data_IF_699273676749
#
_entry.id   IF_699273676749
#
_cell.length_a   1.000
_cell.length_b   1.000
_cell.length_c   1.000
_cell.angle_alpha   90.00
_cell.angle_beta   90.00
_cell.angle_gamma   90.00
#
_symmetry.space_group_name_H-M   'P 1'
#
loop_
_entity.id
_entity.type
_entity.pdbx_description
1 polymer ?
#
# COMPACT_ATOMS: atom_id res chain seq x y z
N UNK A 1 -4.75 -57.52 35.58
CA UNK A 1 -5.68 -56.81 35.28
C UNK A 1 -5.65 -55.99 33.59
N UNK A 2 -6.51 -56.23 32.85
CA UNK A 2 -6.43 -55.74 31.35
C UNK A 2 -6.98 -54.24 31.44
N UNK A 3 -5.87 -53.44 31.18
CA UNK A 3 -5.76 -51.64 31.06
C UNK A 3 -7.31 -52.10 30.04
N UNK A 4 -8.34 -51.37 30.61
CA UNK A 4 -9.76 -51.23 29.69
C UNK A 4 -9.18 -50.03 28.86
N UNK A 5 -9.06 -50.05 27.60
CA UNK A 5 -8.87 -49.07 26.73
C UNK A 5 -10.44 -48.03 27.00
N UNK A 6 -9.52 -46.53 26.99
CA UNK A 6 -10.76 -45.64 26.96
C UNK A 6 -10.78 -45.03 25.57
N UNK A 7 -12.32 -44.50 24.95
CA UNK A 7 -12.48 -43.49 24.00
C UNK A 7 -13.13 -42.67 24.16
N UNK A 8 -13.76 -41.92 23.51
CA UNK A 8 -14.58 -40.83 23.74
C UNK A 8 -15.60 -40.88 22.53
N UNK A 9 -16.57 -40.17 23.08
CA UNK A 9 -18.03 -39.78 22.36
C UNK A 9 -17.62 -38.95 21.21
N UNK A 10 -17.83 -39.16 20.10
CA UNK A 10 -17.74 -38.36 18.81
C UNK A 10 -18.25 -37.06 18.89
N UNK A 11 -19.63 -37.35 19.52
CA UNK A 11 -20.58 -36.23 19.67
C UNK A 11 -20.72 -35.65 20.98
N UNK A 12 -20.80 -36.17 21.81
CA UNK A 12 -20.77 -35.53 23.04
C UNK A 12 -19.71 -35.05 23.78
N UNK A 13 -18.61 -36.04 23.64
CA UNK A 13 -17.31 -36.35 24.02
C UNK A 13 -17.28 -37.28 25.76
N UNK A 14 -18.08 -37.43 25.87
CA UNK A 14 -18.25 -38.81 27.30
C UNK A 14 -17.37 -40.07 26.85
N UNK A 15 -16.70 -40.12 28.46
CA UNK A 15 -15.92 -41.14 28.65
C UNK A 15 -16.94 -43.01 28.30
N UNK A 16 -15.97 -43.20 26.94
CA UNK A 16 -16.73 -44.45 27.05
C UNK A 16 -15.90 -45.80 26.86
N UNK A 17 -15.89 -47.16 27.08
CA UNK A 17 -15.26 -48.05 26.76
C UNK A 17 -14.87 -48.29 25.54
N UNK A 18 -13.73 -48.56 25.06
CA UNK A 18 -12.94 -48.72 23.63
C UNK A 18 -14.29 -49.23 22.98
N UNK A 19 -15.18 -50.46 23.48
CA UNK A 19 -15.79 -51.55 22.49
C UNK A 19 -17.12 -51.01 22.56
N UNK A 20 -17.65 -49.94 22.68
CA UNK A 20 -18.92 -49.42 23.08
C UNK A 20 -19.21 -49.04 21.64
N UNK A 21 -20.37 -49.12 20.89
CA UNK A 21 -21.08 -49.33 19.89
C UNK A 21 -22.00 -47.66 19.21
N UNK A 22 -22.46 -47.95 20.85
CA UNK A 22 -23.62 -46.13 20.90
C UNK A 22 -22.95 -45.46 22.61
N UNK A 23 -22.61 -44.13 22.41
CA UNK A 23 -23.20 -43.56 23.24
C UNK A 23 -24.07 -43.32 24.19
N UNK A 24 -23.72 -43.69 25.73
CA UNK A 24 -24.81 -43.95 26.48
C UNK A 24 -25.12 -43.02 27.42
N UNK A 25 -24.73 -41.50 26.93
CA UNK A 25 -25.38 -40.26 26.75
C UNK A 25 -26.14 -39.42 26.07
N UNK A 26 -25.65 -39.64 24.60
CA UNK A 26 -26.21 -38.95 23.53
C UNK A 26 -26.97 -39.76 22.59
N UNK A 27 -26.67 -41.02 22.35
CA UNK A 27 -27.02 -41.84 21.41
C UNK A 27 -26.34 -41.85 20.51
N UNK A 28 -25.47 -41.16 20.17
CA UNK A 28 -24.40 -41.39 18.88
C UNK A 28 -23.54 -42.76 18.57
N UNK A 29 -23.88 -43.53 17.56
CA UNK A 29 -23.33 -44.45 17.09
C UNK A 29 -21.84 -43.77 17.07
N UNK A 30 -20.78 -44.56 17.69
CA UNK A 30 -19.42 -44.65 17.89
C UNK A 30 -18.61 -45.58 16.50
N UNK A 31 -17.86 -45.70 16.27
CA UNK A 31 -16.84 -46.50 15.64
C UNK A 31 -16.11 -47.60 16.46
N UNK A 32 -16.30 -49.12 16.50
CA UNK A 32 -15.50 -49.95 17.00
C UNK A 32 -13.97 -50.15 16.47
N UNK A 33 -13.38 -50.49 17.27
CA UNK A 33 -11.72 -51.01 16.94
C UNK A 33 -11.96 -52.26 15.83
N UNK A 34 -12.70 -53.05 15.80
CA UNK A 34 -12.57 -54.08 15.17
C UNK A 34 -13.20 -54.46 13.67
N UNK A 35 -13.76 -53.52 13.37
CA UNK A 35 -14.32 -53.01 11.87
C UNK A 35 -12.91 -53.06 10.76
N UNK A 36 -11.92 -53.05 11.06
CA UNK A 36 -10.67 -52.63 10.04
C UNK A 36 -10.24 -53.82 9.37
N UNK A 37 -10.51 -54.59 8.04
CA UNK A 37 -9.84 -55.16 7.65
C UNK A 37 -8.87 -54.94 7.03
N UNK A 38 -7.48 -54.91 7.40
CA UNK A 38 -6.47 -54.75 6.44
C UNK A 38 -6.34 -52.96 6.05
N UNK A 39 -6.81 -51.59 6.19
CA UNK A 39 -5.56 -50.71 5.98
C UNK A 39 -5.00 -50.02 7.09
N UNK A 40 -3.74 -50.29 6.29
CA UNK A 40 -2.66 -49.87 7.01
C UNK A 40 -2.98 -48.88 7.85
N UNK A 41 -2.95 -48.98 9.04
CA UNK A 41 -3.26 -47.62 10.02
C UNK A 41 -1.64 -46.77 10.00
N UNK A 42 -1.52 -46.20 9.02
CA UNK A 42 -0.83 -45.09 9.22
C UNK A 42 -0.48 -44.00 10.44
N UNK A 43 -0.38 -44.98 11.61
CA UNK A 43 0.19 -44.18 12.77
C UNK A 43 1.22 -43.21 12.44
N UNK A 44 0.54 -41.81 12.18
CA UNK A 44 1.58 -40.93 12.23
C UNK A 44 2.29 -40.84 12.74
N UNK A 45 3.44 -41.65 12.63
CA UNK A 45 4.85 -41.35 12.53
C UNK A 45 4.57 -40.10 13.68
N UNK A 46 5.07 -39.32 14.67
CA UNK A 46 5.69 -38.11 14.86
C UNK A 46 6.99 -38.28 14.77
N UNK A 47 7.18 -37.83 12.71
CA UNK A 47 8.52 -37.46 12.71
C UNK A 47 9.62 -36.90 13.22
N UNK A 48 10.64 -37.40 13.70
CA UNK A 48 11.60 -36.95 14.61
C UNK A 48 11.53 -35.54 15.10
N UNK A 49 11.32 -34.99 16.18
CA UNK A 49 11.60 -33.77 16.42
C UNK A 49 11.04 -32.28 15.44
N UNK A 50 10.18 -31.66 15.58
CA UNK A 50 9.03 -31.08 14.94
C UNK A 50 9.92 -29.41 14.56
N UNK A 51 10.51 -29.32 13.55
CA UNK A 51 10.87 -28.54 13.31
C UNK A 51 10.53 -26.95 11.82
N UNK A 52 10.99 -25.99 11.70
CA UNK A 52 10.41 -25.45 10.70
C UNK A 52 9.91 -25.65 9.61
N UNK A 53 10.80 -26.21 8.92
CA UNK A 53 10.50 -27.35 7.28
C UNK A 53 9.70 -27.61 7.38
N UNK A 54 9.45 -28.93 8.71
CA UNK A 54 8.72 -30.26 8.68
C UNK A 54 6.83 -29.64 9.08
N UNK A 55 6.90 -28.45 9.82
CA UNK A 55 6.16 -27.43 10.16
C UNK A 55 5.42 -26.95 9.02
N UNK A 56 6.18 -26.31 8.20
CA UNK A 56 5.88 -25.63 6.97
C UNK A 56 4.94 -26.80 5.60
N UNK A 57 5.85 -27.91 5.67
CA UNK A 57 5.65 -28.86 4.94
C UNK A 57 3.79 -29.21 5.10
N UNK A 58 3.97 -29.68 6.88
CA UNK A 58 2.16 -30.11 6.93
C UNK A 58 1.32 -29.32 6.45
N UNK A 59 1.69 -28.02 7.20
CA UNK A 59 1.20 -26.84 6.76
C UNK A 59 0.69 -26.54 5.08
N UNK A 60 1.34 -26.89 4.37
CA UNK A 60 1.10 -27.10 2.68
C UNK A 60 0.17 -27.80 2.60
N UNK A 61 0.42 -29.59 2.60
CA UNK A 61 -0.21 -30.65 2.79
C UNK A 61 -1.65 -30.80 3.22
N UNK A 62 -1.27 -29.66 4.16
CA UNK A 62 -2.90 -29.93 4.83
C UNK A 62 -3.75 -28.57 5.13
N UNK A 63 -3.31 -27.50 3.45
CA UNK A 63 -3.79 -26.27 3.78
C UNK A 63 -5.47 -25.99 3.86
N UNK A 64 -6.28 -26.84 3.62
CA UNK A 64 -7.49 -27.04 3.37
C UNK A 64 -8.35 -28.41 4.14
N UNK A 65 -7.46 -28.80 5.15
CA UNK A 65 -8.09 -30.05 5.46
C UNK A 65 -8.24 -29.39 7.66
N UNK A 66 -9.77 -29.34 7.84
CA UNK A 66 -9.94 -28.40 8.92
C UNK A 66 -10.33 -30.38 9.83
N UNK A 67 -10.54 -30.69 9.38
CA UNK A 67 -10.91 -31.85 10.77
C UNK A 67 -9.57 -32.79 10.81
N UNK A 68 -8.79 -31.97 11.43
CA UNK A 68 -7.62 -32.90 12.06
C UNK A 68 -6.96 -32.09 12.71
N UNK A 69 -6.58 -32.84 13.90
CA UNK A 69 -5.64 -32.18 14.82
C UNK A 69 -4.09 -31.60 14.55
N UNK A 70 -3.71 -30.67 15.40
CA UNK A 70 -2.30 -30.13 14.80
C UNK A 70 -1.57 -29.95 16.87
N UNK A 71 -0.52 -31.17 16.87
CA UNK A 71 0.11 -30.82 17.90
C UNK A 71 1.04 -28.85 18.22
N UNK A 72 1.03 -28.72 19.34
CA UNK A 72 1.48 -27.40 19.71
C UNK A 72 2.73 -27.13 18.73
N UNK A 73 3.84 -27.94 19.16
CA UNK A 73 5.12 -27.55 18.11
C UNK A 73 5.43 -27.33 16.85
N UNK A 74 4.31 -28.29 16.05
CA UNK A 74 4.41 -27.95 14.87
C UNK A 74 3.28 -26.48 14.46
N UNK A 75 2.63 -26.31 15.56
CA UNK A 75 1.87 -25.18 15.32
C UNK A 75 2.60 -23.84 15.22
N UNK A 76 3.15 -23.67 16.55
CA UNK A 76 4.27 -22.77 16.41
C UNK A 76 5.27 -22.58 15.59
N UNK A 77 6.09 -23.89 15.05
CA UNK A 77 7.00 -23.89 14.42
C UNK A 77 6.50 -23.11 12.96
N UNK A 78 5.11 -23.10 12.44
CA UNK A 78 4.58 -22.70 11.15
C UNK A 78 4.23 -21.62 11.14
N UNK A 79 3.73 -21.37 12.91
CA UNK A 79 3.11 -19.98 12.98
C UNK A 79 4.67 -18.79 12.88
N UNK A 80 6.30 -19.01 12.99
CA UNK A 80 7.15 -18.86 12.96
C UNK A 80 7.61 -18.82 11.51
N UNK A 81 7.17 -20.23 10.88
CA UNK A 81 7.58 -19.36 9.44
C UNK A 81 6.74 -18.60 8.56
N UNK A 82 5.52 -18.71 8.96
CA UNK A 82 4.28 -17.75 8.00
C UNK A 82 4.69 -16.20 8.72
N UNK A 83 5.48 -16.21 10.07
CA UNK A 83 5.73 -14.84 10.53
C UNK A 83 6.61 -14.29 9.80
N UNK A 84 7.90 -14.88 9.88
CA UNK A 84 9.06 -14.52 8.88
C UNK A 84 8.99 -14.71 7.33
N UNK A 85 7.61 -15.14 6.75
CA UNK A 85 7.59 -15.03 5.37
C UNK A 85 6.74 -13.52 5.40
N UNK A 86 6.24 -13.48 6.28
CA UNK A 86 4.83 -11.81 6.30
C UNK A 86 6.25 -10.89 6.37
N UNK A 87 6.98 -10.96 7.60
CA UNK A 87 8.13 -9.88 7.67
C UNK A 87 8.56 -9.77 6.34
N UNK A 88 9.41 -10.76 5.36
CA UNK A 88 10.41 -10.66 4.44
C UNK A 88 9.06 -9.90 3.44
N UNK A 89 8.04 -10.38 3.19
CA UNK A 89 7.28 -10.27 1.94
C UNK A 89 6.96 -8.23 2.52
N UNK A 90 6.58 -8.11 3.57
CA UNK A 90 6.55 -6.70 4.44
C UNK A 90 7.31 -5.59 4.01
N UNK A 91 8.99 -6.10 3.85
CA UNK A 91 9.80 -5.22 3.47
C UNK A 91 10.41 -5.60 2.09
N UNK A 92 9.97 -6.21 1.12
CA UNK A 92 10.45 -6.25 0.20
C UNK A 92 9.34 -5.92 -1.07
N UNK A 93 8.55 -7.06 -0.98
CA UNK A 93 7.02 -6.96 -1.81
C UNK A 93 6.19 -6.10 -1.82
N UNK A 94 5.62 -5.63 -0.32
CA UNK A 94 4.48 -4.94 -0.19
C UNK A 94 4.60 -3.21 -0.54
N UNK A 95 5.88 -2.77 -0.20
CA UNK A 95 6.39 -1.24 -0.50
C UNK A 95 6.39 -1.70 -2.64
N UNK A 96 6.53 -2.29 -2.96
CA UNK A 96 6.89 -1.77 -4.18
C UNK A 96 5.23 -2.50 -4.77
N UNK A 97 4.74 -3.21 -4.05
CA UNK A 97 2.83 -3.21 -4.05
C UNK A 97 2.34 -1.80 -4.14
N UNK A 98 2.67 -1.03 -3.21
CA UNK A 98 1.73 0.01 -2.59
C UNK A 98 2.40 1.30 -3.24
N UNK A 99 3.34 1.42 -3.39
CA UNK A 99 4.51 2.85 -4.19
C UNK A 99 3.77 3.38 -5.54
N UNK A 100 3.39 2.75 -5.97
CA UNK A 100 2.35 2.54 -7.45
C UNK A 100 1.28 2.87 -7.60
N UNK A 101 0.38 3.09 -6.94
CA UNK A 101 -1.21 3.58 -6.90
C UNK A 101 -1.28 4.59 -6.75
N UNK A 102 -0.73 5.70 -6.88
CA UNK A 102 -1.02 6.86 -6.30
C UNK A 102 -1.82 7.50 -7.18
N UNK A 103 -2.20 6.89 -9.03
CA UNK A 103 -2.64 7.50 -10.27
C UNK A 103 -4.09 6.66 -9.67
N UNK A 104 -5.24 7.31 -9.95
CA UNK A 104 -7.07 6.34 -9.96
C UNK A 104 -6.69 5.05 -10.62
N UNK A 105 -8.01 4.69 -10.99
CA UNK A 105 -8.37 3.90 -11.72
C UNK A 105 -8.09 3.82 -12.82
N UNK A 106 -7.86 4.44 -13.88
CA UNK A 106 -7.33 4.61 -15.14
C UNK A 106 -6.44 3.89 -15.90
N UNK A 107 -5.54 3.77 -15.28
CA UNK A 107 -4.05 3.37 -16.03
C UNK A 107 -3.14 1.93 -15.18
N UNK A 108 -3.59 1.32 -14.69
CA UNK A 108 -2.49 -0.19 -14.30
C UNK A 108 -2.05 -0.86 -15.72
N UNK A 109 -0.58 0.12 -15.54
CA UNK A 109 -0.07 -0.97 -16.38
C UNK A 109 0.13 -2.56 -16.14
N UNK A 110 0.09 -2.91 -17.09
CA UNK A 110 -0.43 -4.78 -16.95
C UNK A 110 0.80 -5.79 -16.58
N UNK A 111 2.21 -5.25 -16.32
CA UNK A 111 3.06 -5.56 -15.09
C UNK A 111 2.49 -5.58 -13.71
N UNK A 112 2.04 -4.20 -13.10
CA UNK A 112 1.64 -3.97 -12.18
C UNK A 112 0.09 -4.93 -11.44
N UNK A 113 -0.42 -5.13 -12.34
CA UNK A 113 -1.92 -5.83 -11.95
C UNK A 113 -1.25 -7.25 -11.66
N UNK A 114 -0.30 -7.88 -12.47
CA UNK A 114 0.77 -9.26 -12.29
C UNK A 114 1.15 -9.42 -11.13
N UNK A 115 1.87 -7.93 -10.40
CA UNK A 115 2.66 -7.93 -9.51
C UNK A 115 1.69 -7.99 -8.52
N UNK A 116 0.15 -7.09 -8.28
CA UNK A 116 -0.84 -6.81 -7.24
C UNK A 116 -1.41 -8.49 -6.86
N UNK A 117 -1.66 -9.04 -8.01
CA UNK A 117 -2.11 -10.17 -8.19
C UNK A 117 -1.29 -11.31 -7.46
N UNK A 118 -0.36 -11.53 -7.36
CA UNK A 118 0.85 -12.18 -6.96
C UNK A 118 1.23 -12.44 -5.91
N UNK A 119 1.04 -10.47 -5.18
CA UNK A 119 1.18 -10.25 -3.78
C UNK A 119 0.11 -10.66 -2.99
N UNK A 120 -1.72 -10.62 -3.42
CA UNK A 120 -2.89 -11.08 -3.11
C UNK A 120 -2.88 -12.54 -2.83
N UNK A 121 -2.79 -13.22 -4.14
CA UNK A 121 -2.44 -14.97 -3.99
C UNK A 121 -1.53 -15.14 -2.84
N UNK A 122 -0.32 -14.69 -2.75
CA UNK A 122 0.84 -15.16 -1.48
C UNK A 122 0.07 -14.68 -0.11
N UNK A 123 -0.88 -13.26 0.26
CA UNK A 123 -1.27 -13.81 1.27
C UNK A 123 -2.68 -14.20 1.44
N UNK A 124 -3.29 -14.67 0.14
CA UNK A 124 -4.66 -15.55 0.47
C UNK A 124 -4.02 -16.68 0.98
N UNK A 125 -3.06 -17.38 0.69
CA UNK A 125 -2.61 -18.41 0.58
C UNK A 125 -1.70 -18.98 2.15
N UNK A 126 -0.64 -17.66 2.55
CA UNK A 126 -0.64 -17.87 4.02
C UNK A 126 -1.55 -17.62 5.00
N UNK A 127 -2.66 -17.08 4.78
CA UNK A 127 -4.50 -16.84 5.44
C UNK A 127 -5.02 -18.06 5.95
N UNK A 128 -4.38 -18.85 4.47
CA UNK A 128 -5.32 -20.27 4.40
C UNK A 128 -4.41 -20.91 5.46
N UNK A 129 -3.17 -21.49 5.41
CA UNK A 129 -2.39 -21.85 6.16
C UNK A 129 -2.81 -21.52 7.93
N UNK A 130 -2.10 -20.85 7.69
CA UNK A 130 -2.50 -19.90 9.42
C UNK A 130 -4.27 -20.22 9.90
N UNK A 131 -5.26 -20.09 9.16
CA UNK A 131 -6.71 -20.21 9.23
C UNK A 131 -6.74 -22.06 9.74
N UNK A 132 -6.42 -23.00 8.41
CA UNK A 132 -6.45 -23.70 9.25
C UNK A 132 -5.75 -24.52 10.36
N UNK A 133 -4.05 -24.56 10.13
CA UNK A 133 -3.86 -24.35 11.55
C UNK A 133 -4.27 -23.91 13.03
N UNK A 134 -4.72 -23.17 12.96
CA UNK A 134 -5.18 -22.39 13.89
C UNK A 134 -6.54 -23.14 14.68
N UNK A 135 -7.27 -23.08 13.12
CA UNK A 135 -8.58 -24.31 13.26
C UNK A 135 -8.35 -25.89 13.69
N UNK A 136 -7.46 -26.87 13.42
CA UNK A 136 -6.69 -27.93 14.02
C UNK A 136 -6.21 -27.87 15.22
N UNK A 137 -5.11 -26.70 15.57
CA UNK A 137 -5.19 -26.59 16.82
C UNK A 137 -6.10 -26.12 17.66
N UNK A 138 -7.48 -26.22 18.01
CA UNK A 138 -8.45 -25.79 18.54
C UNK A 138 -9.28 -26.69 18.96
N UNK A 139 -9.01 -27.96 17.22
CA UNK A 139 -9.50 -29.24 17.97
C UNK A 139 -8.70 -30.09 18.85
N UNK A 140 -7.44 -29.94 18.89
CA UNK A 140 -6.17 -30.72 19.47
C UNK A 140 -6.46 -30.15 21.26
N UNK A 141 -7.05 -29.17 21.48
CA UNK A 141 -7.16 -28.60 22.83
C UNK A 141 -9.34 -28.86 23.04
N UNK A 142 -9.34 -29.79 22.46
CA UNK A 142 -11.05 -30.17 22.60
C UNK A 142 -11.94 -28.67 22.37
N UNK A 143 -11.57 -28.12 22.07
CA UNK A 143 -12.15 -26.91 21.27
C UNK A 143 -13.19 -26.95 19.97
N UNK A 144 -14.04 -26.58 19.43
CA UNK A 144 -14.92 -26.07 17.96
C UNK A 144 -13.67 -24.80 17.15
N UNK A 145 -13.47 -24.69 16.31
CA UNK A 145 -12.83 -23.79 15.52
C UNK A 145 -13.67 -22.39 15.26
N UNK A 146 -14.98 -22.47 16.01
CA UNK A 146 -15.63 -21.67 16.16
C UNK A 146 -15.08 -20.78 17.20
N UNK A 147 -14.44 -21.37 18.25
CA UNK A 147 -13.06 -20.01 19.16
C UNK A 147 -12.38 -19.05 18.52
N UNK A 148 -12.39 -19.31 17.07
CA UNK A 148 -11.45 -18.29 16.35
C UNK A 148 -12.83 -17.07 16.60
N UNK A 149 -13.88 -16.62 16.60
CA UNK A 149 -14.38 -15.69 16.41
C UNK A 149 -14.18 -15.14 17.21
N UNK A 150 -13.69 -15.30 18.81
CA UNK A 150 -13.46 -14.27 20.05
C UNK A 150 -12.02 -13.43 19.35
N UNK A 151 -11.06 -13.96 18.76
CA UNK A 151 -10.24 -12.81 17.83
C UNK A 151 -11.54 -11.21 17.14
N UNK A 152 -12.48 -11.29 17.05
CA UNK A 152 -13.07 -10.30 16.60
C UNK A 152 -13.27 -8.94 17.98
N UNK A 153 -13.08 -9.66 19.09
CA UNK A 153 -12.88 -8.88 20.25
C UNK A 153 -11.61 -8.44 20.97
N UNK A 154 -11.39 -7.15 20.53
CA UNK A 154 -9.79 -6.32 20.76
C UNK A 154 -9.50 -6.95 22.18
N UNK A 155 -8.50 -7.22 22.15
CA UNK A 155 -7.33 -7.45 22.98
C UNK A 155 -7.91 -8.77 24.26
N UNK A 156 -8.99 -8.79 24.53
CA UNK A 156 -9.12 -9.85 25.62
C UNK A 156 -9.77 -11.63 24.23
N UNK A 157 -10.01 -11.16 23.24
CA UNK A 157 -9.86 -12.31 22.44
C UNK A 157 -9.02 -12.67 21.66
N UNK A 158 -7.39 -11.56 21.54
CA UNK A 158 -6.69 -12.35 20.98
C UNK A 158 -5.95 -12.78 22.54
N UNK A 159 -6.23 -12.45 23.61
CA UNK A 159 -5.19 -13.21 24.61
C UNK A 159 -5.91 -14.54 25.13
N UNK A 160 -7.41 -14.65 25.07
CA UNK A 160 -7.97 -15.69 25.09
C UNK A 160 -7.47 -16.89 24.14
N UNK A 161 -7.49 -16.48 22.88
CA UNK A 161 -7.08 -17.33 21.91
C UNK A 161 -5.39 -17.87 21.98
N UNK A 162 -4.81 -17.05 22.48
CA UNK A 162 -3.37 -17.10 22.37
C UNK A 162 -3.06 -18.54 24.35
N UNK A 163 -3.86 -18.33 24.78
CA UNK A 163 -4.13 -19.16 25.71
C UNK A 163 -4.22 -20.60 25.53
N UNK A 164 -5.58 -20.21 24.44
CA UNK A 164 -5.73 -22.07 23.80
C UNK A 164 -5.16 -22.48 22.96
N UNK A 165 -4.35 -21.61 21.94
CA UNK A 165 -2.90 -22.38 21.68
C UNK A 165 -1.86 -22.92 21.91
N UNK A 166 -1.53 -22.20 23.40
CA UNK A 166 -0.65 -22.35 24.43
C UNK A 166 -0.87 -23.90 25.04
N UNK A 167 -2.01 -23.92 25.64
CA UNK A 167 -2.42 -25.43 26.40
C UNK A 167 -2.04 -26.37 25.59
N UNK A 168 -2.02 -27.18 26.48
CA UNK A 168 -1.49 -28.94 26.06
C UNK A 168 -2.74 -30.08 25.36
N UNK A 169 -2.47 -30.64 24.83
CA UNK A 169 -3.46 -31.74 23.63
C UNK A 169 -4.14 -31.83 24.65
N UNK A 170 -5.42 -32.43 24.59
CA UNK A 170 -6.63 -32.84 25.38
C UNK A 170 -7.04 -34.49 23.90
N UNK A 171 -6.50 -35.54 25.01
CA UNK A 171 -6.76 -36.41 24.56
C UNK A 171 -8.62 -36.74 23.57
N UNK A 172 -9.34 -36.13 24.31
CA UNK A 172 -10.72 -35.34 24.06
C UNK A 172 -10.93 -34.95 22.67
N UNK A 173 -9.61 -34.60 22.05
CA UNK A 173 -9.85 -33.64 20.95
C UNK A 173 -9.82 -34.35 19.55
N UNK A 174 -9.13 -35.43 19.72
CA UNK A 174 -9.41 -36.78 18.65
C UNK A 174 -11.18 -37.23 18.34
N UNK A 175 -11.33 -36.65 18.85
CA UNK A 175 -13.23 -36.64 18.38
C UNK A 175 -13.79 -35.45 16.95
N UNK A 176 -12.55 -34.51 16.87
CA UNK A 176 -12.80 -34.27 15.61
C UNK A 176 -11.79 -34.13 14.50
N UNK A 177 -11.13 -35.37 14.46
CA UNK A 177 -10.48 -36.23 13.14
C UNK A 177 -10.98 -36.77 12.83
N UNK A 178 -11.94 -36.83 11.30
CA UNK A 178 -12.29 -37.20 10.34
C UNK A 178 -11.34 -38.16 9.80
N UNK A 179 -11.87 -39.19 9.15
CA UNK A 179 -11.47 -39.79 8.27
C UNK A 179 -11.65 -39.08 7.41
N UNK A 180 -10.76 -38.56 6.54
CA UNK A 180 -10.07 -37.57 5.06
C UNK A 180 -9.77 -38.91 3.96
N UNK A 181 -10.88 -38.73 3.03
CA UNK A 181 -10.31 -38.96 1.99
C UNK A 181 -8.81 -38.82 1.16
N UNK A 182 -8.02 -39.70 1.39
CA UNK A 182 -6.71 -39.61 1.03
C UNK A 182 -6.23 -38.68 -0.42
N UNK A 183 -7.44 -38.17 -1.26
CA UNK A 183 -7.32 -37.07 -1.79
C UNK A 183 -6.47 -36.02 -1.17
N UNK A 184 -5.60 -35.25 -2.10
CA UNK A 184 -5.11 -33.96 -2.23
C UNK A 184 -5.65 -32.90 -2.46
N UNK A 185 -5.22 -31.60 -1.49
CA UNK A 185 -6.34 -30.56 -1.68
C UNK A 185 -6.45 -29.77 -2.91
N UNK A 186 -5.23 -29.80 -3.56
CA UNK A 186 -5.16 -29.28 -4.82
C UNK A 186 -6.11 -30.02 -5.98
N UNK A 187 -6.32 -31.13 -5.92
CA UNK A 187 -6.95 -31.77 -6.98
C UNK A 187 -8.32 -31.55 -6.73
N UNK A 188 -8.98 -31.09 -5.43
CA UNK A 188 -10.70 -30.61 -5.49
C UNK A 188 -10.90 -28.85 -5.99
N UNK A 189 -11.46 -28.70 -7.06
CA UNK A 189 -11.45 -27.72 -7.75
C UNK A 189 -12.39 -26.19 -7.23
N UNK A 190 -12.94 -26.84 -5.80
CA UNK A 190 -13.46 -25.89 -4.96
C UNK A 190 -12.43 -25.23 -4.06
N UNK A 191 -11.58 -25.89 -4.03
CA UNK A 191 -10.54 -25.26 -3.05
C UNK A 191 -9.53 -24.22 -4.25
N UNK A 192 -9.43 -24.28 -5.29
CA UNK A 192 -9.10 -23.26 -5.99
C UNK A 192 -9.88 -22.36 -6.55
N UNK A 193 -11.60 -22.37 -6.47
CA UNK A 193 -12.66 -21.17 -6.41
C UNK A 193 -12.42 -20.75 -5.10
N UNK A 194 -12.47 -20.95 -3.75
CA UNK A 194 -12.14 -20.58 -2.61
C UNK A 194 -10.45 -19.39 -2.46
N UNK A 195 -9.30 -20.41 -3.25
CA UNK A 195 -8.06 -19.52 -3.32
C UNK A 195 -7.64 -18.36 -4.25
N UNK A 196 -8.81 -18.31 -5.60
CA UNK A 196 -9.06 -16.90 -6.70
C UNK A 196 -9.72 -15.95 -5.40
N UNK A 197 -11.27 -16.43 -5.26
CA UNK A 197 -11.84 -15.66 -4.33
C UNK A 197 -10.74 -14.97 -3.51
N UNK A 198 -10.57 -15.36 -2.60
CA UNK A 198 -9.20 -15.12 -1.67
C UNK A 198 -8.45 -14.13 -1.92
N UNK A 199 -7.77 -14.46 -2.86
CA UNK A 199 -6.95 -13.20 -3.77
C UNK A 199 -7.17 -12.20 -4.28
N UNK A 200 -8.46 -12.10 -5.10
CA UNK A 200 -9.29 -11.19 -5.07
C UNK A 200 -9.34 -10.03 -4.41
N UNK A 201 -10.03 -10.53 -2.80
CA UNK A 201 -10.25 -9.84 -1.84
C UNK A 201 -9.68 -9.35 -0.90
N UNK A 202 -7.74 -10.22 -1.03
CA UNK A 202 -6.53 -9.77 -0.72
C UNK A 202 -6.00 -9.06 -1.28
N UNK A 203 -6.56 -8.30 -3.24
CA UNK A 203 -5.89 -8.05 -3.41
C UNK A 203 -6.18 -6.04 -3.69
N UNK A 204 -7.69 -6.27 -3.74
CA UNK A 204 -8.52 -5.27 -3.52
C UNK A 204 -8.01 -4.75 -2.05
N UNK A 205 -8.12 -5.38 -0.73
CA UNK A 205 -7.94 -4.82 0.63
C UNK A 205 -6.47 -4.22 0.19
N UNK A 206 -5.16 -4.87 0.02
CA UNK A 206 -4.10 -3.96 -0.50
C UNK A 206 -4.02 -2.86 -1.08
N UNK A 207 -5.47 -2.76 -2.72
CA UNK A 207 -5.47 -1.43 -3.17
C UNK A 207 -6.05 -0.55 -1.96
N UNK A 208 -7.14 -0.77 -1.41
CA UNK A 208 -7.81 0.01 -0.46
C UNK A 208 -7.41 0.68 0.63
N UNK A 209 -6.34 -0.43 1.36
CA UNK A 209 -4.90 0.23 2.24
C UNK A 209 -3.86 1.25 1.45
N UNK A 210 -3.37 0.88 0.77
CA UNK A 210 -2.55 1.67 -0.41
C UNK A 210 -3.41 3.26 -0.55
N UNK A 211 -4.82 2.91 -1.23
CA UNK A 211 -5.43 4.37 -1.11
C UNK A 211 -5.63 5.25 0.61
N UNK A 212 -5.80 4.16 1.50
CA UNK A 212 -6.03 5.03 2.87
C UNK A 212 -4.81 5.50 3.23
N UNK A 213 -3.25 4.69 3.03
CA UNK A 213 -2.19 5.04 3.34
C UNK A 213 -2.16 7.08 2.92
N UNK A 214 -2.12 6.75 1.32
CA UNK A 214 -1.80 7.69 0.99
C UNK A 214 -2.95 9.30 1.55
N UNK A 215 -4.26 8.70 1.73
CA UNK A 215 -4.92 9.83 1.99
C UNK A 215 -4.68 10.33 3.62
N UNK A 216 -4.42 9.45 4.19
CA UNK A 216 -3.35 10.20 5.71
C UNK A 216 -2.11 10.86 4.97
N UNK A 217 -1.26 10.30 4.33
CA UNK A 217 -0.58 11.15 4.34
C UNK A 217 -0.52 12.75 3.66
N UNK A 218 -1.87 13.12 2.70
CA UNK A 218 -2.15 13.88 2.34
C UNK A 218 -2.70 14.65 3.62
N UNK A 219 -3.76 14.42 4.28
CA UNK A 219 -4.36 14.81 5.66
C UNK A 219 -3.43 15.14 6.24
N UNK A 220 -2.33 14.38 6.55
CA UNK A 220 -1.09 14.75 7.95
C UNK A 220 -0.58 15.89 7.46
N UNK A 221 0.09 16.46 6.46
CA UNK A 221 0.40 17.49 5.25
C UNK A 221 -0.25 18.70 6.06
N UNK A 222 -1.97 18.27 6.16
CA UNK A 222 -2.85 19.47 6.15
C UNK A 222 -2.76 19.79 7.83
N UNK A 223 -2.60 18.68 8.70
CA UNK A 223 -2.88 18.61 10.14
C UNK A 223 -1.55 19.75 10.74
N UNK A 224 -0.60 19.42 9.90
CA UNK A 224 0.82 20.04 10.14
C UNK A 224 0.62 21.93 10.13
N UNK A 225 -0.21 21.87 9.54
CA UNK A 225 -0.29 23.15 9.00
C UNK A 225 -1.53 24.12 10.32
N UNK A 226 -2.21 23.53 10.44
CA UNK A 226 -3.73 23.75 11.24
C UNK A 226 -2.89 23.49 12.95
N UNK A 227 -2.16 22.57 13.54
CA UNK A 227 -1.55 22.41 14.71
C UNK A 227 -0.57 23.38 15.01
N UNK A 228 0.17 24.37 14.03
CA UNK A 228 0.22 26.23 14.32
C UNK A 228 0.05 26.79 14.52
N UNK A 229 -1.74 26.66 14.01
CA UNK A 229 -2.80 27.88 14.48
C UNK A 229 -3.07 28.06 16.40
N UNK A 230 -3.19 27.04 16.70
CA UNK A 230 -4.03 27.31 18.39
C UNK A 230 -2.61 27.28 19.51
N UNK A 231 -1.76 26.77 19.56
CA UNK A 231 -0.92 26.75 20.78
C UNK A 231 -0.04 28.09 20.68
N UNK A 232 -0.12 29.32 19.95
CA UNK A 232 0.64 30.49 20.75
C UNK A 232 -0.34 31.54 20.84
N UNK A 233 -1.54 31.31 22.31
CA UNK A 233 -2.13 32.18 22.71
C UNK A 233 -1.49 31.86 24.37
N UNK A 234 -0.93 32.78 24.93
CA UNK A 234 -0.18 32.94 26.39
C UNK A 234 0.38 31.80 27.12
N UNK A 235 2.04 32.52 26.82
CA UNK A 235 2.50 33.06 28.05
C UNK A 235 4.22 33.16 27.30
N UNK A 236 3.93 34.62 28.04
CA UNK A 236 4.81 35.24 28.04
C UNK A 236 6.35 34.97 28.61
N UNK A 237 7.35 34.70 27.35
CA UNK A 237 8.72 35.63 27.79
C UNK A 237 9.60 35.53 26.58
N UNK A 238 10.40 36.77 26.38
CA UNK A 238 11.01 37.61 25.44
C UNK A 238 11.57 36.95 24.85
N UNK A 239 11.58 37.45 23.37
CA UNK A 239 12.21 38.09 22.46
C UNK A 239 11.66 38.63 21.57
N UNK A 240 12.32 39.87 21.27
CA UNK A 240 12.11 41.09 20.48
C UNK A 240 11.24 40.97 18.98
N UNK A 241 10.01 41.28 18.95
CA UNK A 241 9.42 41.41 17.76
C UNK A 241 9.60 42.60 16.68
N UNK A 242 10.17 42.25 15.35
CA UNK A 242 9.59 43.66 14.23
C UNK A 242 9.48 42.37 12.86
N UNK A 243 7.83 42.49 12.85
CA UNK A 243 6.84 42.25 11.25
C UNK A 243 8.20 43.40 10.36
N UNK A 244 8.29 43.00 9.99
CA UNK A 244 8.37 43.94 8.28
C UNK A 244 8.02 43.01 7.12
N UNK A 245 7.11 43.33 5.91
CA UNK A 245 6.71 42.97 4.79
C UNK A 245 7.72 43.84 4.17
N UNK A 246 8.52 43.16 3.46
CA UNK A 246 9.38 43.96 2.49
C UNK A 246 9.78 43.24 1.75
N UNK A 247 10.10 43.77 0.25
CA UNK A 247 11.02 43.83 -0.74
C UNK A 247 12.23 44.33 -0.56
N UNK A 248 13.50 43.90 -0.40
CA UNK A 248 14.45 44.49 -1.60
C UNK A 248 16.32 43.50 -1.26
N UNK A 249 16.45 43.70 -2.25
CA UNK A 249 17.99 43.27 -2.85
C UNK A 249 18.69 42.66 -1.56
N UNK A 250 19.63 41.59 -2.57
CA UNK A 250 21.21 41.19 -2.65
C UNK A 250 22.08 40.49 -1.35
N UNK A 251 22.93 39.99 -1.41
CA UNK A 251 24.18 39.60 -0.95
C UNK A 251 23.90 39.03 0.75
N UNK A 252 23.62 37.83 0.76
CA UNK A 252 24.64 36.97 1.37
C UNK A 252 24.16 35.62 1.35
N UNK A 253 24.69 34.64 1.77
CA UNK A 253 24.13 33.07 0.73
C UNK A 253 23.21 32.34 0.96
N UNK A 254 22.83 32.60 -0.45
CA UNK A 254 21.06 32.34 -0.28
C UNK A 254 20.52 31.05 -0.60
N UNK A 255 20.11 30.41 0.50
CA UNK A 255 19.29 29.26 0.35
C UNK A 255 17.81 28.85 0.09
N UNK A 256 17.73 28.22 -0.83
CA UNK A 256 16.13 28.02 -1.61
C UNK A 256 15.34 26.66 -0.69
N UNK A 257 14.05 26.72 0.26
CA UNK A 257 13.41 25.67 0.55
C UNK A 257 13.04 25.32 -0.30
N UNK A 258 13.14 23.59 -1.07
CA UNK A 258 11.94 22.57 -1.67
C UNK A 258 11.57 21.99 -0.87
N UNK A 259 10.28 21.80 0.07
CA UNK A 259 9.54 20.86 0.76
C UNK A 259 10.31 21.20 1.90
N UNK A 260 11.19 19.87 2.42
CA UNK A 260 12.07 19.70 3.77
C UNK A 260 13.47 19.82 3.34
N UNK A 261 13.81 20.01 1.98
CA UNK A 261 15.20 20.26 1.41
C UNK A 261 15.57 21.91 1.90
N UNK A 262 17.05 21.96 2.19
CA UNK A 262 17.31 23.44 2.34
C UNK A 262 18.73 23.18 0.95
N UNK A 263 18.29 24.07 0.12
CA UNK A 263 19.38 24.16 -0.95
C UNK A 263 19.57 25.31 -1.29
N UNK A 264 21.36 25.27 -1.06
CA UNK A 264 21.95 26.31 -1.31
C UNK A 264 22.11 26.96 -2.79
N UNK A 265 22.30 28.14 -2.92
CA UNK A 265 21.91 28.53 -4.42
C UNK A 265 23.30 29.52 -4.64
N UNK A 266 23.75 28.90 -5.42
CA UNK A 266 25.31 29.37 -5.58
C UNK A 266 24.73 30.88 -6.82
N UNK A 267 23.87 31.10 -7.67
CA UNK A 267 23.82 32.20 -8.19
C UNK A 267 22.17 31.98 -9.41
N UNK A 268 21.66 33.12 -9.11
CA UNK A 268 20.15 33.39 -9.58
C UNK A 268 20.00 34.57 -10.80
N UNK A 269 19.13 33.91 -11.44
CA UNK A 269 18.85 35.27 -12.51
C UNK A 269 17.06 34.99 -12.73
N UNK A 270 16.55 35.98 -13.09
CA UNK A 270 15.28 36.41 -12.92
C UNK A 270 14.86 37.31 -14.62
N UNK A 271 13.69 36.35 -15.25
CA UNK A 271 13.53 36.69 -16.48
C UNK A 271 12.03 36.81 -16.28
N UNK A 272 11.89 38.14 -17.00
CA UNK A 272 10.51 38.96 -17.03
C UNK A 272 9.78 38.74 -18.33
N UNK A 273 8.19 37.69 -18.46
CA UNK A 273 8.24 37.08 -19.81
C UNK A 273 7.24 38.15 -19.82
N UNK A 274 6.50 37.86 -21.30
CA UNK A 274 5.11 38.66 -22.21
C UNK A 274 4.51 37.22 -22.76
N UNK A 275 4.93 36.52 -22.46
CA UNK A 275 4.09 34.88 -22.92
C UNK A 275 2.48 34.65 -22.31
N UNK A 276 1.71 34.45 -23.47
CA UNK A 276 0.48 34.64 -23.52
C UNK A 276 -0.27 33.87 -24.17
N UNK A 277 -1.05 33.08 -24.21
CA UNK A 277 -2.11 32.40 -24.77
C UNK A 277 -3.52 32.42 -24.36
N UNK A 278 -4.30 32.78 -25.26
CA UNK A 278 -5.68 33.07 -25.50
C UNK A 278 -6.55 32.18 -26.38
N UNK A 279 -6.00 31.17 -26.64
CA UNK A 279 -6.72 30.89 -28.03
C UNK A 279 -7.31 29.90 -28.03
N UNK A 280 -7.64 29.02 -26.86
CA UNK A 280 -8.29 27.70 -26.07
C UNK A 280 -9.69 28.10 -24.75
N UNK A 281 -10.38 27.51 -24.95
CA UNK A 281 -11.71 27.78 -23.90
C UNK A 281 -12.39 29.23 -23.85
N UNK A 282 -12.03 30.00 -24.29
CA UNK A 282 -11.73 31.46 -23.55
C UNK A 282 -10.90 31.30 -22.38
N UNK A 283 -9.96 30.64 -21.83
CA UNK A 283 -8.88 30.74 -21.03
C UNK A 283 -8.04 31.45 -21.32
N UNK A 284 -6.73 32.38 -20.49
CA UNK A 284 -5.92 32.90 -20.89
C UNK A 284 -4.94 32.39 -19.76
N UNK A 285 -4.09 32.24 -20.74
CA UNK A 285 -3.06 31.20 -19.66
C UNK A 285 -1.40 32.22 -20.54
N UNK A 286 -0.96 33.10 -18.98
CA UNK A 286 0.03 33.86 -19.18
C UNK A 286 1.38 33.38 -17.84
N UNK A 287 2.69 33.07 -18.61
CA UNK A 287 3.49 33.44 -18.03
C UNK A 287 4.41 34.81 -17.88
N UNK A 288 5.09 35.35 -16.75
CA UNK A 288 5.22 36.55 -16.52
C UNK A 288 6.19 36.68 -15.49
N UNK A 289 6.74 35.40 -14.93
CA UNK A 289 8.56 35.67 -14.46
C UNK A 289 8.54 34.06 -14.68
N UNK A 290 10.07 33.44 -15.00
CA UNK A 290 10.92 32.81 -15.05
C UNK A 290 12.10 32.73 -14.23
N UNK A 291 12.17 32.36 -12.94
CA UNK A 291 13.65 32.20 -12.46
C UNK A 291 14.75 31.07 -12.59
N UNK A 292 15.73 31.47 -12.84
CA UNK A 292 16.73 30.29 -13.14
C UNK A 292 17.92 30.24 -11.93
N UNK A 293 17.84 29.04 -11.19
CA UNK A 293 18.67 28.85 -9.82
C UNK A 293 20.23 28.13 -10.07
N UNK A 294 21.30 28.32 -9.78
CA UNK A 294 22.23 27.94 -10.05
C UNK A 294 22.58 27.04 -8.34
N UNK A 295 22.83 25.84 -8.33
CA UNK A 295 22.55 25.15 -6.98
C UNK A 295 24.12 25.14 -6.31
N UNK A 296 24.50 25.28 -5.34
CA UNK A 296 25.77 24.89 -4.83
C UNK A 296 25.76 23.80 -4.60
N UNK A 297 26.19 23.19 -5.42
CA UNK A 297 26.85 21.02 -5.15
C UNK A 297 25.27 20.77 -6.07
N UNK A 298 25.45 19.45 -5.84
CA UNK A 298 24.53 18.63 -6.46
C UNK A 298 23.43 17.84 -5.67
N UNK A 299 22.08 17.99 -5.61
CA UNK A 299 21.08 17.41 -5.15
C UNK A 299 20.52 16.69 -5.59
N UNK A 300 19.78 15.52 -4.50
CA UNK A 300 18.71 14.67 -5.67
C UNK A 300 17.81 15.09 -5.67
N UNK A 301 17.10 15.36 -6.67
CA UNK A 301 15.46 15.23 -7.12
C UNK A 301 14.72 14.08 -6.06
N UNK A 302 13.37 14.47 -6.51
CA UNK A 302 11.95 13.77 -5.62
C UNK A 302 11.53 12.58 -6.79
N UNK A 303 12.57 12.19 -7.42
CA UNK A 303 11.56 11.50 -8.32
C UNK A 303 12.48 10.00 -8.19
N UNK A 304 11.37 9.01 -8.71
CA UNK A 304 11.60 7.72 -7.95
C UNK A 304 13.30 7.09 -8.54
N UNK A 305 13.82 8.02 -8.85
CA UNK A 305 15.57 7.42 -9.36
C UNK A 305 16.28 8.64 -8.61
N UNK A 306 15.69 9.02 -7.72
CA UNK A 306 16.50 10.20 -7.41
C UNK A 306 17.79 11.03 -8.34
N UNK A 307 17.05 11.39 -9.38
CA UNK A 307 17.63 12.25 -10.11
C UNK A 307 18.75 13.03 -9.84
N UNK A 308 19.91 13.35 -9.99
CA UNK A 308 20.63 14.43 -9.36
C UNK A 308 20.57 15.84 -10.32
N UNK A 309 20.07 16.93 -9.79
CA UNK A 309 19.89 18.04 -10.18
C UNK A 309 21.05 18.86 -9.70
N UNK A 310 21.51 20.18 -10.58
CA UNK A 310 22.19 20.84 -10.55
C UNK A 310 22.01 22.12 -10.79
N UNK A 311 21.07 22.36 -11.03
CA UNK A 311 19.71 23.89 -11.55
C UNK A 311 18.80 23.75 -11.06
N UNK A 312 17.35 24.87 -11.32
CA UNK A 312 16.43 24.77 -10.96
C UNK A 312 15.52 26.07 -11.76
N UNK A 313 14.84 25.38 -12.59
CA UNK A 313 13.79 26.58 -13.14
C UNK A 313 12.52 26.68 -12.63
N UNK A 314 12.20 27.78 -12.11
CA UNK A 314 10.66 28.24 -11.34
C UNK A 314 9.90 29.27 -12.61
N UNK A 315 8.67 28.42 -12.82
CA UNK A 315 7.95 29.25 -13.71
C UNK A 315 6.83 29.96 -13.20
N UNK A 316 6.08 31.33 -13.19
CA UNK A 316 5.47 31.62 -12.55
C UNK A 316 4.34 31.44 -13.66
N UNK A 317 3.22 30.98 -13.56
CA UNK A 317 2.09 30.82 -14.05
C UNK A 317 0.94 31.44 -13.48
N UNK A 318 -0.09 32.03 -14.40
CA UNK A 318 -1.56 32.76 -14.00
C UNK A 318 -2.37 32.33 -15.05
N UNK A 319 -3.32 31.40 -15.09
CA UNK A 319 -4.42 31.00 -15.62
C UNK A 319 -6.01 31.63 -15.28
N UNK A 320 -6.51 32.73 -16.02
CA UNK A 320 -7.90 33.30 -16.07
C UNK A 320 -8.87 32.07 -17.02
N UNK A 321 -9.86 31.37 -16.55
CA UNK A 321 -10.72 30.60 -17.33
C UNK A 321 -11.60 31.69 -17.40
N UNK A 322 -11.76 31.26 -18.85
CA UNK A 322 -13.38 31.45 -19.57
C UNK A 322 -14.27 31.26 -18.97
N UNK A 323 -15.94 30.73 -19.76
CA UNK A 323 -17.11 31.03 -19.11
C UNK A 323 -17.29 29.37 -19.10
N UNK A 324 -15.99 28.52 -19.31
CA UNK A 324 -16.37 27.35 -19.67
C UNK A 324 -15.67 27.07 -18.28
N UNK A 325 -15.98 25.68 -17.08
CA UNK A 325 -15.09 24.13 -16.78
C UNK A 325 -14.28 23.83 -17.53
N UNK A 326 -13.06 23.81 -16.95
CA UNK A 326 -11.65 23.15 -17.87
C UNK A 326 -11.04 22.27 -17.21
N UNK A 327 -9.75 21.49 -17.30
CA UNK A 327 -9.17 20.40 -16.45
C UNK A 327 -7.94 20.76 -17.76
N UNK A 328 -6.86 21.68 -16.20
CA UNK A 328 -5.46 21.82 -17.16
C UNK A 328 -4.50 21.63 -16.27
N UNK A 329 -3.21 20.76 -16.94
CA UNK A 329 -2.02 20.49 -16.23
C UNK A 329 -0.74 20.94 -16.14
N UNK A 330 -0.67 22.38 -16.04
CA UNK A 330 0.90 23.18 -16.06
C UNK A 330 1.90 22.67 -15.13
N UNK A 331 1.53 21.98 -13.94
CA UNK A 331 2.22 21.46 -12.71
C UNK A 331 2.69 20.11 -13.22
N UNK A 332 2.39 19.43 -14.31
CA UNK A 332 2.67 18.60 -15.19
C UNK A 332 3.01 18.44 -16.19
N UNK A 333 3.61 20.18 -16.52
CA UNK A 333 4.70 20.49 -18.17
C UNK A 333 5.97 19.26 -18.20
N UNK A 334 5.99 19.43 -19.09
CA UNK A 334 7.57 18.84 -19.64
C UNK A 334 8.05 20.50 -20.32
N UNK A 335 9.74 20.31 -19.21
CA UNK A 335 9.96 21.57 -20.10
C UNK A 335 11.70 20.71 -21.19
N UNK A 336 11.91 21.78 -21.59
CA UNK A 336 13.01 21.67 -22.59
C UNK A 336 13.87 22.58 -23.13
N UNK A 337 15.00 22.99 -22.97
CA UNK A 337 16.43 23.91 -22.41
C UNK A 337 16.74 23.80 -23.78
N UNK A 338 17.36 25.30 -24.08
CA UNK A 338 18.29 25.56 -24.99
C UNK A 338 19.41 23.92 -25.56
N UNK A 339 19.36 23.68 -23.84
CA UNK A 339 21.07 22.61 -24.35
C UNK A 339 20.35 21.16 -24.59
N UNK A 340 19.06 21.02 -24.61
CA UNK A 340 18.52 19.92 -25.12
C UNK A 340 18.07 18.83 -23.58
N UNK A 341 17.97 19.59 -22.87
CA UNK A 341 17.85 19.19 -21.32
C UNK A 341 16.07 18.52 -21.43
N UNK A 342 15.42 17.57 -21.24
CA UNK A 342 14.22 17.48 -21.14
C UNK A 342 13.97 16.84 -19.73
N UNK A 343 12.99 17.96 -18.96
CA UNK A 343 12.65 17.47 -17.85
C UNK A 343 11.11 17.27 -17.21
N UNK A 344 10.48 16.67 -16.38
CA UNK A 344 9.04 17.16 -16.32
C UNK A 344 9.08 18.11 -14.89
N UNK A 345 7.98 18.88 -14.78
CA UNK A 345 7.93 19.90 -13.60
C UNK A 345 8.15 18.80 -12.32
N UNK A 346 8.65 18.93 -11.35
CA UNK A 346 8.44 18.79 -10.30
C UNK A 346 6.77 19.01 -9.38
N UNK A 347 6.08 18.29 -9.40
CA UNK A 347 4.71 17.99 -8.84
C UNK A 347 4.75 18.54 -7.32
N UNK A 348 5.62 17.81 -6.50
CA UNK A 348 5.79 17.75 -5.36
C UNK A 348 5.95 19.68 -4.55
N UNK A 349 6.85 20.37 -5.54
CA UNK A 349 7.31 21.21 -5.04
C UNK A 349 6.29 22.82 -5.58
N UNK A 350 5.90 22.66 -6.85
CA UNK A 350 4.96 23.13 -7.70
C UNK A 350 3.82 23.45 -6.65
N UNK A 351 3.16 24.27 -7.10
CA UNK A 351 1.90 25.25 -6.17
C UNK A 351 0.84 24.74 -6.68
N UNK A 352 0.07 24.50 -6.07
CA UNK A 352 -1.71 23.76 -6.38
C UNK A 352 -2.65 24.72 -6.89
N UNK A 353 -2.08 24.84 -8.64
CA UNK A 353 -3.21 26.26 -9.55
C UNK A 353 -3.89 25.52 -10.32
N UNK A 354 -3.51 24.44 -10.69
CA UNK A 354 -4.08 24.10 -11.88
C UNK A 354 -4.80 22.66 -11.66
N UNK A 355 -5.64 21.37 -12.48
CA UNK A 355 -6.41 20.66 -12.47
C UNK A 355 -7.49 21.35 -12.86
N UNK A 356 -8.65 20.74 -11.99
CA UNK A 356 -10.36 21.09 -12.20
C UNK A 356 -10.66 22.57 -12.04
N UNK A 357 -10.64 23.45 -12.98
CA UNK A 357 -10.87 24.58 -13.04
C UNK A 357 -12.06 25.08 -13.27
N UNK A 358 -12.89 25.84 -12.30
CA UNK A 358 -14.42 26.37 -12.62
C UNK A 358 -14.68 27.25 -13.66
N UNK A 359 -15.48 27.59 -14.10
CA UNK A 359 -15.36 29.24 -15.22
C UNK A 359 -15.76 30.48 -14.03
N UNK A 360 -14.49 31.16 -14.93
CA UNK A 360 -14.23 32.34 -14.66
C UNK A 360 -12.98 32.32 -13.52
N UNK A 361 -12.73 31.07 -12.84
CA UNK A 361 -11.57 31.23 -11.76
C UNK A 361 -10.30 31.58 -12.21
N UNK A 362 -10.02 32.42 -11.42
CA UNK A 362 -8.50 32.83 -11.73
C UNK A 362 -7.76 32.11 -10.56
N UNK A 363 -6.42 31.53 -10.67
CA UNK A 363 -5.13 31.05 -9.99
C UNK A 363 -4.06 31.08 -10.82
N UNK A 364 -2.49 31.51 -9.93
CA UNK A 364 -1.63 31.49 -10.24
C UNK A 364 -0.72 31.02 -9.44
N UNK A 365 0.60 30.41 -9.85
CA UNK A 365 1.78 29.60 -9.07
C UNK A 365 2.62 29.56 -9.37
N UNK A 366 3.79 28.76 -8.63
CA UNK A 366 5.24 28.22 -9.50
C UNK A 366 5.15 26.91 -9.77
N UNK A 367 5.55 26.96 -11.09
CA UNK A 367 6.04 25.59 -11.40
C UNK A 367 7.43 25.07 -11.01
N UNK A 368 7.96 24.53 -10.82
CA UNK A 368 9.49 23.61 -10.32
C UNK A 368 9.81 22.89 -11.36
N UNK A 369 10.83 23.05 -12.44
CA UNK A 369 11.52 21.92 -12.79
C UNK A 369 13.17 21.84 -12.26
N UNK A 370 13.84 20.76 -12.02
CA UNK A 370 15.07 19.89 -11.56
C UNK A 370 15.85 19.61 -12.85
N UNK A 371 16.60 20.79 -13.55
CA UNK A 371 17.81 20.37 -14.23
C UNK A 371 18.50 19.54 -13.97
N UNK A 372 19.38 18.33 -14.55
CA UNK A 372 20.53 17.62 -14.31
C UNK A 372 22.10 18.64 -14.40
N UNK A 373 21.74 19.71 -15.35
CA UNK A 373 22.52 20.21 -15.48
C UNK A 373 22.58 21.83 -15.82
N UNK A 374 23.40 22.73 -14.91
CA UNK A 374 23.90 23.95 -15.33
C UNK A 374 24.96 24.67 -14.62
N UNK A 375 25.85 24.85 -16.20
CA UNK A 375 26.79 25.73 -15.08
C UNK A 375 26.63 27.24 -14.86
N UNK A 376 25.90 28.04 -15.45
CA UNK A 376 25.96 29.08 -15.14
C UNK A 376 24.05 29.71 -15.61
N UNK A 377 23.82 30.51 -14.69
CA UNK A 377 21.95 30.92 -15.15
C UNK A 377 21.61 31.60 -16.23
N UNK A 378 22.73 32.02 -16.50
CA UNK A 378 22.71 33.07 -18.55
C UNK A 378 23.03 31.98 -19.75
N UNK A 379 23.88 30.74 -19.15
CA UNK A 379 23.36 29.79 -20.22
C UNK A 379 22.15 29.63 -20.56
N UNK A 380 21.00 29.57 -20.21
CA UNK A 380 20.04 29.31 -20.31
C UNK A 380 19.08 30.02 -21.06
N UNK A 381 18.87 30.31 -22.28
CA UNK A 381 18.03 31.02 -23.30
C UNK A 381 17.33 30.97 -23.69
N UNK A 382 16.99 29.72 -23.89
CA UNK A 382 15.13 29.43 -23.78
C UNK A 382 14.56 28.51 -22.98
N UNK A 383 13.24 28.73 -22.66
CA UNK A 383 12.50 27.45 -21.64
C UNK A 383 11.52 27.19 -22.82
N UNK A 384 11.33 25.83 -23.14
CA UNK A 384 9.79 25.69 -24.08
C UNK A 384 9.52 24.37 -23.02
N UNK A 385 7.91 25.25 -22.48
CA UNK A 385 6.74 24.23 -21.94
C UNK A 385 5.88 23.97 -22.78
N UNK A 386 5.30 22.07 -22.55
CA UNK A 386 4.31 21.77 -22.76
C UNK A 386 3.32 21.32 -21.70
N UNK A 387 2.26 21.66 -21.63
CA UNK A 387 1.25 20.75 -20.56
C UNK A 387 -0.36 20.49 -21.63
N UNK A 388 -0.96 20.12 -21.19
CA UNK A 388 -2.51 19.59 -21.57
C UNK A 388 -3.65 20.71 -20.95
N UNK A 389 -4.73 20.47 -21.58
CA UNK A 389 -5.82 21.14 -21.14
C UNK A 389 -7.20 20.22 -21.97
N UNK A 390 -8.19 19.95 -21.21
CA UNK A 390 -9.68 19.14 -21.70
C UNK A 390 -10.23 20.15 -21.01
N UNK A 391 -11.49 20.24 -21.50
CA UNK A 391 -13.08 20.15 -21.04
C UNK A 391 -14.13 19.13 -21.43
N UNK A 392 -15.22 18.69 -20.62
CA UNK A 392 -16.00 17.81 -20.54
C UNK A 392 -17.05 18.29 -21.63
N UNK A 393 -17.49 17.25 -22.97
CA UNK A 393 -18.57 17.78 -24.16
C UNK A 393 -18.95 16.91 -24.60
N UNK A 394 -20.35 16.72 -24.32
CA UNK A 394 -21.62 15.79 -25.05
C UNK A 394 -21.28 15.65 -26.68
N UNK A 395 -20.48 16.17 -26.96
CA UNK A 395 -20.12 16.50 -28.89
C UNK A 395 -19.09 15.77 -29.20
N UNK A 396 -19.33 14.65 -29.43
CA UNK A 396 -18.43 13.75 -29.90
C UNK A 396 -17.46 13.75 -31.21
N UNK A 397 -18.15 15.16 -31.78
CA UNK A 397 -16.85 15.69 -32.70
C UNK A 397 -16.68 17.01 -32.54
N UNK A 398 -16.66 17.35 -31.16
CA UNK A 398 -15.71 18.50 -30.61
C UNK A 398 -13.89 18.17 -30.73
N UNK A 399 -13.39 18.31 -31.48
CA UNK A 399 -12.13 18.30 -31.51
C UNK A 399 -11.44 19.07 -30.71
N UNK A 400 -12.01 19.93 -30.34
CA UNK A 400 -11.38 21.28 -29.64
C UNK A 400 -11.75 21.07 -27.73
N UNK A 401 -12.20 19.86 -27.78
CA UNK A 401 -12.37 19.35 -26.35
C UNK A 401 -10.96 19.24 -25.88
N UNK A 402 -10.06 18.84 -26.41
CA UNK A 402 -8.93 18.58 -25.69
C UNK A 402 -7.53 19.76 -26.60
N UNK A 403 -6.69 19.78 -25.75
CA UNK A 403 -5.14 20.96 -26.71
C UNK A 403 -3.99 20.62 -25.65
N UNK A 404 -2.85 20.33 -26.52
CA UNK A 404 -1.69 20.50 -26.31
C UNK A 404 -0.59 22.16 -26.67
N UNK A 405 -0.57 22.48 -25.01
CA UNK A 405 0.01 23.47 -25.45
C UNK A 405 1.64 23.78 -25.54
N UNK A 406 1.73 24.55 -26.40
CA UNK A 406 3.36 24.76 -26.91
C UNK A 406 4.25 26.18 -26.55
N UNK A 407 4.66 26.49 -25.38
CA UNK A 407 4.97 27.79 -24.69
C UNK A 407 6.34 28.05 -25.28
N UNK A 408 7.20 28.36 -25.82
CA UNK A 408 8.29 28.85 -26.17
C UNK A 408 9.04 30.38 -25.60
N UNK A 409 9.70 30.17 -24.56
CA UNK A 409 10.22 31.69 -23.97
C UNK A 409 11.14 32.13 -23.82
N UNK A 410 11.36 33.22 -24.37
CA UNK A 410 13.15 33.54 -24.46
C UNK A 410 13.16 33.95 -23.47
N UNK A 411 14.67 33.88 -22.76
CA UNK A 411 15.37 34.26 -21.62
C UNK A 411 16.49 34.86 -21.62
N UNK A 412 15.98 36.44 -22.14
CA UNK A 412 17.06 37.33 -22.40
C UNK A 412 17.39 38.31 -21.51
#
# INVERSE_FOLDING_TARGET
MSEKGIKYCVQCGEELPENVMFCAVCGAKQTVVGDEKSGEQVQFQEESSPNMTSAFKLGIREAFTLGKCTNRANFWWLYLDLFLINVLLGMTLVPKAMSMFSYGMGLYSFQQLILQIIVGGLWAFLAILQFSASVRRLHDTNRSGNCLWLGLIPVVGLIMLIVFFTKESDSKGKRFDKHYSSEKWYKKWQNWVILVILTLICTISINSMAYATKMADYNKSESTISSKVESSSSSSESEDTTDESSSSDAKDGHTMTLGRSKIDIADQKDYATKFKDTTWAGTNFSIDKVTVYKTDGTYDGNDSKKTKFNGIVKVHMAIKVGSKDISTFPAQATLNTNDGQQVEADMYHSDDFDGDLNANAQKDGNIYFLIPKLEKVSDLTTARLKWTGSYDTDDYEDDNSHKDFDAQIALS
#
